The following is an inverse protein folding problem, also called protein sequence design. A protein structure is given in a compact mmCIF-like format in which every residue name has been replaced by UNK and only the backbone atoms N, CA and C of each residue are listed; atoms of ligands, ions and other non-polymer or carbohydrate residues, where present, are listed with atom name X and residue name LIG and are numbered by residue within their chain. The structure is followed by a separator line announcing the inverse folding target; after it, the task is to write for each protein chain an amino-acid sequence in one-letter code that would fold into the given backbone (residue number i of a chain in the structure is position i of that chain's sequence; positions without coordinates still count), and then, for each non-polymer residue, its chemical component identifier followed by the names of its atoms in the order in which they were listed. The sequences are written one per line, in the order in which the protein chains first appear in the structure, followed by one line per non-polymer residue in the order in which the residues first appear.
data_IF_996725195446
#
_entry.id   IF_996725195446
#
_cell.length_a   1.000
_cell.length_b   1.000
_cell.length_c   1.000
_cell.angle_alpha   90.00
_cell.angle_beta   90.00
_cell.angle_gamma   90.00
#
_symmetry.space_group_name_H-M   'P 1'
#
loop_
_entity.id
_entity.type
_entity.pdbx_description
1 polymer ?
#
# COMPACT_ATOMS: atom_id res chain seq x y z
N UNK A 1 -4.55 -5.64 -15.25
CA UNK A 1 -5.34 -6.70 -15.76
C UNK A 1 -4.74 -6.87 -13.99
N UNK A 2 -5.67 -7.74 -13.57
CA UNK A 2 -5.45 -8.38 -11.84
C UNK A 2 -5.35 -9.28 -11.85
N UNK A 3 -4.00 -9.58 -11.02
CA UNK A 3 -3.38 -10.69 -10.69
C UNK A 3 -3.97 -11.58 -9.96
N UNK A 4 -3.86 -13.15 -9.36
CA UNK A 4 -4.08 -13.63 -8.72
C UNK A 4 -3.79 -13.52 -7.36
N UNK A 5 -2.77 -12.84 -6.67
CA UNK A 5 -2.14 -12.28 -5.56
C UNK A 5 -2.59 -11.37 -5.67
N UNK A 6 -3.33 -10.12 -6.14
CA UNK A 6 -3.76 -8.82 -6.08
C UNK A 6 -5.17 -9.18 -5.55
N UNK A 7 -5.77 -10.09 -6.41
CA UNK A 7 -7.37 -10.70 -5.59
C UNK A 7 -7.27 -11.39 -4.79
N UNK A 8 -6.11 -11.94 -4.22
CA UNK A 8 -6.19 -13.17 -2.79
C UNK A 8 -6.26 -11.62 -1.80
N UNK A 9 -5.39 -10.87 -1.93
CA UNK A 9 -5.33 -10.00 -1.14
C UNK A 9 -6.73 -9.11 -0.95
N UNK A 10 -7.01 -8.61 -1.89
CA UNK A 10 -8.49 -7.86 -2.33
C UNK A 10 -9.59 -8.38 -1.13
N UNK A 11 -9.19 -9.98 -1.41
CA UNK A 11 -10.92 -10.57 -0.67
C UNK A 11 -10.21 -11.25 0.79
N UNK A 12 -8.89 -10.53 1.14
CA UNK A 12 -8.21 -11.21 2.45
C UNK A 12 -7.62 -12.58 2.42
N UNK A 13 -7.54 -13.35 1.86
CA UNK A 13 -6.89 -14.46 1.92
C UNK A 13 -5.85 -14.86 2.06
N UNK A 14 -5.33 -14.61 3.28
CA UNK A 14 -3.92 -14.40 3.51
C UNK A 14 -2.78 -16.45 3.45
N UNK A 15 -3.79 -17.23 3.07
CA UNK A 15 -3.35 -18.97 2.95
C UNK A 15 -2.97 -18.73 1.74
N UNK A 16 -4.06 -18.19 0.70
CA UNK A 16 -3.17 -18.25 -1.11
C UNK A 16 -2.59 -17.08 -1.24
N UNK A 17 -2.41 -16.05 -0.44
CA UNK A 17 -1.49 -15.13 -0.80
C UNK A 17 0.00 -15.94 -0.55
N UNK A 18 0.07 -16.54 0.73
CA UNK A 18 1.65 -17.31 1.00
C UNK A 18 1.59 -18.23 -0.02
N UNK A 19 0.48 -19.26 -0.48
CA UNK A 19 1.20 -19.99 -1.48
C UNK A 19 1.45 -19.07 -2.87
N UNK A 20 1.16 -18.64 -3.64
CA UNK A 20 1.25 -17.34 -4.44
C UNK A 20 2.88 -16.71 -4.24
N UNK A 21 3.32 -16.29 -2.96
CA UNK A 21 4.57 -16.10 -3.11
C UNK A 21 6.03 -17.04 -3.14
N UNK A 22 4.83 -17.90 -2.30
CA UNK A 22 6.22 -19.34 -2.39
C UNK A 22 6.16 -19.89 -4.20
N UNK A 23 5.10 -19.41 -4.69
CA UNK A 23 5.44 -19.90 -6.41
C UNK A 23 5.74 -18.80 -7.07
N UNK A 24 6.59 -18.11 -6.47
CA UNK A 24 7.00 -17.22 -7.28
C UNK A 24 5.89 -16.13 -7.97
N UNK A 25 4.89 -15.56 -7.29
CA UNK A 25 3.84 -15.10 -8.30
C UNK A 25 4.51 -13.25 -8.04
N UNK A 26 4.59 -12.88 -9.17
CA UNK A 26 5.26 -11.03 -9.43
C UNK A 26 4.72 -10.97 -8.01
N UNK A 27 5.10 -9.85 -7.03
CA UNK A 27 4.66 -8.85 -6.40
C UNK A 27 4.88 -7.99 -6.23
N UNK A 28 5.54 -7.31 -7.43
CA UNK A 28 5.24 -6.20 -8.09
C UNK A 28 4.43 -5.93 -9.49
N UNK A 29 3.72 -6.54 -9.41
CA UNK A 29 2.92 -6.67 -10.72
C UNK A 29 2.00 -5.42 -10.94
N UNK A 30 1.80 -5.04 -11.88
CA UNK A 30 1.19 -3.45 -12.41
C UNK A 30 -0.31 -3.56 -11.63
N UNK A 31 -0.68 -2.52 -11.27
CA UNK A 31 -2.45 -1.78 -11.11
C UNK A 31 -2.81 -1.85 -12.46
N UNK A 32 -4.08 -2.15 -12.10
CA UNK A 32 -4.89 -2.21 -13.11
C UNK A 32 -5.34 -0.55 -13.52
N UNK A 33 -5.51 0.03 -14.79
CA UNK A 33 -5.38 1.49 -15.16
C UNK A 33 -6.24 2.32 -14.28
N UNK A 34 -7.94 1.90 -13.97
CA UNK A 34 -8.45 2.69 -12.90
C UNK A 34 -8.81 1.71 -12.08
N UNK A 35 -8.80 2.48 -10.91
CA UNK A 35 -9.09 1.40 -9.48
C UNK A 35 -8.08 1.04 -8.83
N UNK A 36 -6.85 0.30 -9.99
CA UNK A 36 -6.28 -0.85 -9.62
C UNK A 36 -5.63 -0.23 -8.68
N UNK A 37 -4.97 -1.34 -7.87
CA UNK A 37 -3.41 -1.80 -6.91
C UNK A 37 -2.59 -2.51 -7.18
N UNK A 38 -1.33 -2.44 -6.56
CA UNK A 38 -0.51 -3.32 -6.29
C UNK A 38 -0.52 -4.38 -5.38
N UNK A 39 0.03 -5.68 -4.98
CA UNK A 39 0.03 -6.11 -3.61
C UNK A 39 -0.03 -5.61 -2.52
N UNK A 40 0.90 -4.31 -2.32
CA UNK A 40 1.68 -4.02 -1.34
C UNK A 40 0.37 -2.55 -1.15
N UNK A 41 -0.03 -2.08 -1.76
CA UNK A 41 -1.08 -0.91 -1.82
C UNK A 41 -2.71 -1.49 -1.69
N UNK A 42 -2.75 -2.96 -1.81
CA UNK A 42 -3.87 -3.60 -1.24
C UNK A 42 -3.72 -3.43 0.18
N UNK A 43 -2.68 -4.00 0.69
CA UNK A 43 -2.29 -4.42 2.02
C UNK A 43 -2.28 -3.35 2.36
N UNK A 44 -2.13 -2.26 2.21
CA UNK A 44 -1.84 -1.26 2.72
C UNK A 44 -3.67 -0.28 3.26
N UNK A 45 -4.15 -0.18 2.27
CA UNK A 45 -5.71 0.11 2.71
C UNK A 45 -6.71 -0.88 3.20
N UNK A 46 -6.20 -2.12 3.21
CA UNK A 46 -7.17 -2.71 3.89
C UNK A 46 -6.25 -3.41 5.58
N UNK A 47 -4.81 -2.81 5.74
CA UNK A 47 -4.40 -2.82 7.10
C UNK A 47 -3.89 -3.46 7.48
N UNK A 48 -3.40 -4.97 6.07
CA UNK A 48 -2.91 -6.05 6.39
C UNK A 48 -1.36 -6.35 7.01
N UNK A 49 -1.59 -6.19 7.99
CA UNK A 49 0.65 -6.05 8.67
C UNK A 49 1.26 -7.18 8.31
N UNK A 50 0.09 -8.26 8.60
CA UNK A 50 1.33 -9.54 8.29
C UNK A 50 1.30 -9.80 6.89
N UNK A 51 0.58 -9.95 6.32
CA UNK A 51 0.67 -9.75 4.60
C UNK A 51 1.90 -8.25 3.98
N UNK A 52 1.05 -7.38 4.43
CA UNK A 52 2.67 -6.34 3.79
C UNK A 52 3.73 -6.86 3.99
N UNK A 53 3.68 -7.16 5.59
CA UNK A 53 5.60 -7.58 6.37
C UNK A 53 5.92 -8.87 4.87
N UNK A 54 5.44 -9.65 4.38
CA UNK A 54 5.53 -10.42 3.98
C UNK A 54 6.08 -10.12 2.53
N UNK A 55 5.17 -9.81 1.93
CA UNK A 55 5.15 -8.55 0.54
C UNK A 55 6.39 -7.98 0.03
N UNK A 56 6.67 -7.15 1.48
CA UNK A 56 8.18 -6.50 1.96
C UNK A 56 9.22 -7.38 2.01
N UNK A 57 9.35 -8.04 2.36
CA UNK A 57 10.17 -9.40 2.66
C UNK A 57 10.38 -10.04 1.13
N UNK A 58 9.38 -10.04 0.49
CA UNK A 58 9.64 -10.58 -1.10
C UNK A 58 9.87 -9.26 -1.84
N UNK A 59 10.65 -8.34 -1.72
CA UNK A 59 10.85 -7.08 -2.41
C UNK A 59 9.48 -6.37 -3.09
N UNK A 60 8.43 -6.30 -2.16
CA UNK A 60 7.53 -5.08 -2.94
C UNK A 60 7.63 -3.65 -3.10
N UNK A 61 7.72 -2.98 -4.35
CA UNK A 61 8.21 -1.85 -3.68
C UNK A 61 7.56 -0.89 -3.10
N UNK A 62 7.93 -0.57 -2.06
CA UNK A 62 7.19 0.29 -0.96
C UNK A 62 6.61 1.80 -1.57
N UNK A 63 7.18 2.63 -2.73
CA UNK A 63 7.00 3.87 -3.48
C UNK A 63 6.38 3.08 -4.64
N UNK A 64 6.03 1.92 -4.95
CA UNK A 64 4.91 1.75 -6.71
C UNK A 64 3.88 2.80 -6.98
N UNK A 65 4.16 3.45 -7.99
CA UNK A 65 3.28 3.96 -8.84
C UNK A 65 1.69 4.03 -8.44
N UNK A 66 0.69 4.77 -7.83
CA UNK A 66 -0.66 4.11 -8.18
C UNK A 66 -1.30 3.78 -9.42
N UNK A 67 -2.05 3.08 -9.48
CA UNK A 67 -3.37 3.49 -10.78
C UNK A 67 -3.16 4.58 -11.45
N UNK A 68 -3.12 4.98 -12.75
CA UNK A 68 -3.53 6.42 -13.56
C UNK A 68 -4.62 6.89 -13.36
N UNK A 69 -5.71 5.90 -12.97
CA UNK A 69 -6.91 6.37 -12.33
C UNK A 69 -7.48 5.89 -11.48
N UNK A 70 -8.06 6.82 -10.12
CA UNK A 70 -8.25 6.20 -9.09
C UNK A 70 -7.43 6.13 -8.18
N UNK A 71 -6.23 5.68 -8.46
CA UNK A 71 -5.14 4.86 -7.66
C UNK A 71 -4.81 5.88 -6.50
N UNK A 72 -4.19 4.66 -5.45
CA UNK A 72 -3.76 5.21 -4.23
C UNK A 72 -1.81 4.43 -4.04
N UNK A 73 -0.83 4.89 -3.93
CA UNK A 73 0.03 4.67 -3.05
C UNK A 73 -0.14 3.88 -1.42
N UNK A 74 0.78 3.00 -1.84
CA UNK A 74 0.55 2.25 -0.05
C UNK A 74 0.18 3.45 0.93
N UNK A 75 1.10 4.32 1.28
CA UNK A 75 0.67 5.30 1.94
C UNK A 75 -0.19 6.10 1.90
N UNK A 76 -0.56 6.53 0.75
CA UNK A 76 -1.88 7.79 0.52
C UNK A 76 -2.84 6.76 1.09
N UNK A 77 -3.23 4.98 1.03
CA UNK A 77 -4.21 4.06 1.09
C UNK A 77 -3.83 4.39 2.69
N UNK A 78 -3.18 4.04 3.02
CA UNK A 78 -2.26 3.64 4.60
C UNK A 78 -3.62 5.22 5.52
N UNK A 79 -2.96 6.05 5.15
CA UNK A 79 -3.11 7.82 5.64
C UNK A 79 -4.76 7.87 5.71
N UNK A 80 -5.36 7.57 4.37
CA UNK A 80 -6.78 8.08 4.13
C UNK A 80 -7.79 6.48 4.69
N UNK A 81 -7.12 5.50 5.36
CA UNK A 81 -7.94 4.84 6.71
C UNK A 81 -7.37 4.87 7.92
N UNK A 82 -6.62 5.43 7.73
CA UNK A 82 -6.03 6.02 9.04
C UNK A 82 -5.18 4.63 10.13
N UNK A 83 -4.79 3.93 9.42
CA UNK A 83 -3.61 2.81 9.26
C UNK A 83 -2.44 3.08 9.95
N UNK A 84 -1.80 3.68 11.47
CA UNK A 84 -1.16 3.81 11.74
C UNK A 84 0.22 3.30 11.94
N UNK A 85 -0.18 1.97 12.41
CA UNK A 85 0.80 0.26 12.50
C UNK A 85 1.37 0.18 10.97
N UNK A 86 0.32 0.48 9.64
CA UNK A 86 0.77 0.73 8.54
C UNK A 86 1.79 1.91 7.94
N UNK A 87 1.15 2.70 8.75
CA UNK A 87 1.97 4.08 7.93
C UNK A 87 3.47 3.94 8.85
N UNK A 88 3.67 3.61 10.07
CA UNK A 88 5.03 3.03 10.66
C UNK A 88 5.34 2.42 9.56
N UNK A 89 5.35 0.86 9.57
CA UNK A 89 5.73 -0.44 8.91
C UNK A 89 5.91 0.47 7.36
N UNK A 90 5.30 1.51 6.85
CA UNK A 90 5.69 1.69 5.56
C UNK A 90 7.14 2.54 5.01
N UNK A 91 6.81 3.82 6.43
CA UNK A 91 7.73 4.57 6.93
C UNK A 91 9.42 3.53 6.82
N UNK A 92 9.19 2.73 7.65
CA UNK A 92 10.28 2.05 8.13
C UNK A 92 11.27 1.04 6.86
N UNK A 93 10.30 0.27 5.73
CA UNK A 93 10.20 0.64 4.86
C UNK A 93 10.92 1.17 3.63
N UNK A 94 10.90 2.37 4.14
CA UNK A 94 11.96 3.56 3.18
C UNK A 94 10.67 4.18 1.97
N UNK A 95 9.24 4.03 2.83
CA UNK A 95 8.74 4.95 1.59
C UNK A 95 8.97 7.04 1.98
N UNK A 96 9.47 7.06 0.47
CA UNK A 96 10.12 8.45 0.87
C UNK A 96 8.96 9.42 0.93
N UNK A 97 9.99 10.63 1.88
CA UNK A 97 9.49 12.20 2.16
C UNK A 97 9.92 12.91 1.11
N UNK A 98 10.84 12.68 0.29
CA UNK A 98 11.67 13.48 -0.04
C UNK A 98 11.59 13.19 -1.82
N UNK A 99 11.95 14.20 -2.23
CA UNK A 99 11.90 14.39 -4.21
C UNK A 99 10.42 14.30 -4.71
N UNK A 100 10.53 13.74 -5.97
CA UNK A 100 8.97 13.03 -6.48
C UNK A 100 8.23 12.33 -5.58
N UNK A 101 8.48 12.20 -4.25
CA UNK A 101 8.03 11.82 -3.45
C UNK A 101 7.09 13.10 -2.62
N UNK A 102 7.53 14.10 -2.26
CA UNK A 102 6.84 15.10 -1.53
C UNK A 102 5.60 15.40 -1.80
N UNK A 103 5.06 15.18 -3.43
CA UNK A 103 3.65 15.17 -3.59
C UNK A 103 2.63 14.19 -2.71
N UNK A 104 3.78 13.26 -2.93
CA UNK A 104 2.97 11.75 -1.85
C UNK A 104 2.44 12.14 -0.59
N UNK A 105 3.22 12.62 -0.02
CA UNK A 105 2.70 12.28 1.31
C UNK A 105 1.87 13.63 1.57
N UNK A 106 2.19 14.90 0.76
CA UNK A 106 0.98 15.95 0.83
C UNK A 106 -0.15 15.60 0.86
N UNK A 107 -0.40 14.12 -0.49
CA UNK A 107 -1.92 13.81 -0.58
C UNK A 107 -1.47 12.77 0.33
N UNK A 108 -0.97 11.72 1.17
CA UNK A 108 -1.21 11.11 2.22
C UNK A 108 -1.92 12.19 3.54
N UNK A 109 -1.22 12.56 4.11
CA UNK A 109 -1.48 13.96 4.81
C UNK A 109 -2.57 14.96 4.40
N UNK A 110 -3.34 15.18 3.46
CA UNK A 110 -4.54 15.25 2.78
C UNK A 110 -5.72 14.17 3.06
N UNK A 111 -5.49 13.14 2.41
CA UNK A 111 -5.88 12.63 2.60
C UNK A 111 -6.33 12.00 4.07
N UNK A 112 -5.94 11.93 4.85
CA UNK A 112 -5.50 11.87 6.68
C UNK A 112 -6.68 12.76 7.42
N UNK A 113 -5.96 14.03 6.84
CA UNK A 113 -7.22 15.12 6.84
C UNK A 113 -8.69 15.13 6.51
N UNK A 114 -8.76 14.46 5.50
CA UNK A 114 -10.02 14.65 5.14
C UNK A 114 -10.94 13.88 5.20
N UNK A 115 -10.63 12.87 6.04
CA UNK A 115 -11.26 11.67 6.66
C UNK A 115 -11.15 11.90 8.39
N UNK A 116 -10.69 12.51 8.45
CA UNK A 116 -10.83 12.92 10.24
C UNK A 116 -9.46 12.24 10.99
N UNK A 117 -8.74 11.65 9.91
CA UNK A 117 -7.64 10.24 11.09
C UNK A 117 -6.70 11.82 11.11
N UNK A 118 -6.54 12.02 12.04
CA UNK A 118 -5.84 13.34 13.17
C UNK A 118 -4.26 12.62 13.69
N UNK A 119 -4.42 11.48 14.07
CA UNK A 119 -2.76 10.63 14.65
C UNK A 119 -2.37 10.13 13.44
N UNK A 120 -2.59 9.88 12.16
CA UNK A 120 -2.09 9.59 10.60
C UNK A 120 -1.81 11.05 9.79
N UNK A 121 -2.16 12.03 10.37
CA UNK A 121 -1.70 12.99 9.54
C UNK A 121 -0.61 13.53 10.10
N UNK A 122 -0.79 13.62 11.74
CA UNK A 122 0.51 14.29 13.01
C UNK A 122 1.86 13.11 12.32
N UNK A 123 1.20 11.94 12.46
CA UNK A 123 2.77 10.81 11.96
C UNK A 123 3.34 10.96 10.74
N UNK A 124 3.04 11.79 9.94
CA UNK A 124 3.10 12.10 8.19
C UNK A 124 3.61 13.83 8.09
N UNK A 125 3.15 14.10 9.11
CA UNK A 125 4.07 16.01 9.62
C UNK A 125 5.08 15.45 10.29
#
# INVERSE_FOLDING_TARGET
RRTALQAAIEIGNHEIVRLLLSADADVNAAPALDGGVTALQAAAIKGYIPVANTLLNHGAQVNAKPAKFNGRTALEGAAEYGRIDMLQLLLDAGAQIDGDGQDQYERAVKRASMNGHNAARRLLE
#
